data_IF_653277252410
#
_entry.id   IF_653277252410
#
_cell.length_a   1.000
_cell.length_b   1.000
_cell.length_c   1.000
_cell.angle_alpha   90.00
_cell.angle_beta   90.00
_cell.angle_gamma   90.00
#
_symmetry.space_group_name_H-M   'P 1'
#
loop_
_entity.id
_entity.type
_entity.pdbx_description
1 polymer ?
#
# COMPACT_ATOMS: atom_id res chain seq x y z
N UNK A 1 -9.78 -9.76 -10.02
CA UNK A 1 -9.57 -8.85 -9.19
C UNK A 1 -9.26 -9.46 -7.49
N UNK A 2 -8.48 -8.69 -6.86
CA UNK A 2 -8.08 -9.09 -4.46
C UNK A 2 -8.46 -7.65 -4.22
N UNK A 3 -8.69 -8.06 -3.04
CA UNK A 3 -8.55 -6.99 -1.73
C UNK A 3 -7.73 -7.18 -0.74
N UNK A 4 -6.94 -6.37 -1.26
CA UNK A 4 -5.80 -5.92 -0.07
C UNK A 4 -6.21 -5.32 1.44
N UNK A 5 -5.67 -6.76 2.55
CA UNK A 5 -5.92 -5.84 3.91
C UNK A 5 -5.09 -5.92 4.64
N UNK A 6 -4.93 -4.32 4.65
CA UNK A 6 -3.76 -4.18 5.78
C UNK A 6 -3.94 -4.62 7.46
N UNK A 7 -3.83 -5.95 7.83
CA UNK A 7 -4.50 -6.30 9.44
C UNK A 7 -3.36 -5.66 10.42
N UNK A 8 -2.35 -5.77 10.09
CA UNK A 8 -1.67 -4.90 11.22
C UNK A 8 -0.09 -4.40 11.04
N UNK A 9 0.22 -3.72 11.39
CA UNK A 9 1.95 -2.96 11.37
C UNK A 9 2.50 -3.57 12.67
N UNK A 10 3.96 -4.85 12.17
CA UNK A 10 4.36 -5.05 13.05
C UNK A 10 6.07 -4.49 13.63
N UNK A 11 6.26 -3.33 13.38
CA UNK A 11 6.71 -2.32 14.09
C UNK A 11 6.77 -0.79 14.02
N UNK A 12 7.76 -0.68 14.50
CA UNK A 12 7.55 0.97 13.97
C UNK A 12 8.53 1.70 13.54
N UNK A 13 9.02 1.08 12.90
CA UNK A 13 9.92 1.19 11.46
C UNK A 13 9.18 2.35 10.61
N UNK A 14 10.27 3.82 10.19
CA UNK A 14 9.63 4.56 9.52
C UNK A 14 9.39 4.69 7.73
N UNK A 15 8.29 5.32 7.72
CA UNK A 15 8.23 5.40 6.03
C UNK A 15 9.77 6.53 5.49
N UNK A 16 10.62 6.18 5.49
CA UNK A 16 11.64 6.50 5.34
C UNK A 16 12.97 5.79 5.16
N UNK A 17 13.94 5.96 4.14
CA UNK A 17 14.91 5.10 4.13
C UNK A 17 15.18 4.36 2.52
N UNK A 18 15.63 3.02 2.12
CA UNK A 18 16.37 2.70 1.18
C UNK A 18 15.09 1.91 0.39
N UNK A 19 14.10 1.32 1.73
CA UNK A 19 13.27 0.65 1.16
C UNK A 19 11.55 1.40 0.89
N UNK A 20 11.77 2.74 0.65
CA UNK A 20 10.69 3.37 0.37
C UNK A 20 10.36 4.21 -0.22
N UNK A 21 9.10 4.56 -0.42
CA UNK A 21 9.18 5.57 -1.64
C UNK A 21 8.75 7.19 -1.33
N UNK A 22 9.39 8.18 -1.87
CA UNK A 22 8.45 9.59 -1.61
C UNK A 22 6.60 9.58 -1.85
N UNK A 23 5.73 10.09 -1.37
CA UNK A 23 4.42 9.87 -1.72
C UNK A 23 4.01 9.83 -2.88
N UNK A 24 4.92 10.68 -4.14
CA UNK A 24 4.38 11.02 -5.41
C UNK A 24 5.03 9.69 -5.86
N UNK A 25 5.94 8.75 -5.97
CA UNK A 25 6.38 7.76 -6.28
C UNK A 25 5.38 6.80 -5.82
N UNK A 26 5.00 6.44 -4.58
CA UNK A 26 4.14 5.80 -4.00
C UNK A 26 2.61 6.10 -4.31
N UNK A 27 2.28 7.01 -4.86
CA UNK A 27 1.06 7.40 -5.54
C UNK A 27 0.93 6.77 -6.65
N UNK A 28 1.72 6.85 -7.74
CA UNK A 28 1.79 6.38 -8.89
C UNK A 28 2.34 5.15 -8.70
N UNK A 29 2.51 4.41 -7.87
CA UNK A 29 2.75 2.99 -8.09
C UNK A 29 1.51 2.32 -7.42
N UNK A 30 0.32 2.95 -6.49
CA UNK A 30 -0.33 2.59 -6.09
C UNK A 30 -1.73 2.60 -7.21
N UNK A 31 -1.64 3.54 -7.72
CA UNK A 31 -3.00 3.84 -8.80
C UNK A 31 -2.07 2.62 -10.04
N UNK A 32 -0.90 2.15 -10.25
CA UNK A 32 -1.21 1.43 -11.51
C UNK A 32 -1.77 -0.31 -10.99
N UNK A 33 -1.73 -0.19 -9.71
CA UNK A 33 -2.26 -1.43 -9.50
C UNK A 33 -3.73 -1.36 -8.81
N UNK A 34 -4.99 -0.78 -9.14
CA UNK A 34 -6.16 0.19 -8.53
C UNK A 34 -6.77 1.14 -9.05
N UNK A 35 -8.04 0.84 -9.01
CA UNK A 35 -9.05 1.54 -9.66
C UNK A 35 -8.98 2.81 -8.75
N UNK A 36 -8.39 3.62 -7.91
CA UNK A 36 -8.39 4.96 -6.91
C UNK A 36 -7.72 5.65 -8.54
N UNK A 37 -8.73 6.83 -7.80
CA UNK A 37 -7.92 8.06 -8.30
C UNK A 37 -8.86 9.43 -7.62
N UNK A 38 -7.20 10.44 -8.42
CA UNK A 38 -7.54 11.54 -7.66
C UNK A 38 -7.30 11.38 -5.84
N UNK A 39 -7.98 12.25 -5.19
CA UNK A 39 -8.45 12.32 -3.82
C UNK A 39 -8.52 11.24 -2.94
N UNK A 40 -8.93 10.02 -3.43
CA UNK A 40 -8.99 9.06 -3.10
C UNK A 40 -7.91 7.86 -3.03
N UNK A 41 -7.19 8.28 -3.77
CA UNK A 41 -5.80 7.64 -4.52
C UNK A 41 -4.88 8.07 -3.30
N UNK A 42 -4.80 9.40 -3.27
CA UNK A 42 -3.61 10.14 -2.00
C UNK A 42 -4.09 9.65 -0.92
N UNK A 43 -5.35 9.93 -0.73
CA UNK A 43 -5.74 9.61 0.90
C UNK A 43 -5.36 8.14 1.20
N UNK A 44 -5.45 7.21 0.59
CA UNK A 44 -5.48 5.77 0.20
C UNK A 44 -3.84 6.01 0.74
N UNK A 45 -3.00 6.44 -0.07
CA UNK A 45 -1.23 6.47 0.26
C UNK A 45 -0.93 7.22 1.14
N UNK A 46 -1.37 8.23 1.56
CA UNK A 46 -1.02 8.66 3.01
C UNK A 46 -1.64 7.82 4.10
N UNK A 47 -2.73 7.20 4.18
CA UNK A 47 -2.87 6.08 5.33
C UNK A 47 -2.26 5.38 5.66
N UNK A 48 -1.36 4.42 4.09
CA UNK A 48 -0.54 3.64 4.46
C UNK A 48 0.82 4.33 4.84
N UNK A 49 0.93 5.52 4.31
CA UNK A 49 2.52 6.04 5.12
C UNK A 49 2.38 6.25 6.24
N UNK A 50 1.15 6.55 6.88
CA UNK A 50 1.22 6.71 8.42
C UNK A 50 0.53 5.28 9.20
N UNK A 51 1.18 3.93 8.80
CA UNK A 51 0.52 2.55 9.40
C UNK A 51 -0.77 3.02 9.40
N UNK A 52 -1.53 3.33 8.88
CA UNK A 52 -3.13 2.64 9.20
C UNK A 52 -3.68 1.51 8.40
N UNK A 53 -4.51 1.09 9.73
CA UNK A 53 -5.33 -0.20 8.65
C UNK A 53 -5.95 0.12 7.78
N UNK A 54 -5.91 -0.35 6.50
CA UNK A 54 -6.89 -0.11 5.43
C UNK A 54 -6.90 -1.03 4.79
N UNK A 55 -8.06 -1.08 3.94
CA UNK A 55 -8.54 -2.24 3.31
C UNK A 55 -8.30 -1.16 1.52
N UNK A 56 -7.99 -1.88 0.79
CA UNK A 56 -7.74 -1.40 -0.84
C UNK A 56 -8.61 -2.65 -1.42
N UNK A 57 -9.34 -1.94 -2.16
CA UNK A 57 -10.61 -2.98 -3.11
C UNK A 57 -10.13 -2.88 -4.48
N UNK A 58 -10.39 -3.86 -5.43
CA UNK A 58 -10.39 -4.00 -6.69
C UNK A 58 -8.93 -3.86 -6.79
N UNK A 59 -8.00 -4.67 -6.56
CA UNK A 59 -6.69 -4.46 -6.73
C UNK A 59 -5.93 -5.56 -7.82
N UNK A 60 -5.32 -5.30 -8.64
CA UNK A 60 -4.55 -6.50 -9.53
C UNK A 60 -3.31 -6.74 -9.03
N UNK A 61 -3.33 -7.91 -8.44
CA UNK A 61 -2.01 -8.62 -7.30
C UNK A 61 -0.71 -8.52 -8.53
N UNK A 62 -1.23 -8.66 -9.70
CA UNK A 62 0.42 -9.18 -10.71
C UNK A 62 1.06 -7.18 -10.41
N UNK A 63 -0.08 -6.31 -10.71
CA UNK A 63 0.74 -5.07 -10.70
C UNK A 63 0.79 -4.49 -9.22
N UNK A 64 0.44 -5.06 -8.07
CA UNK A 64 0.66 -4.62 -7.13
C UNK A 64 2.28 -5.43 -6.01
N UNK A 65 2.56 -6.37 -6.95
CA UNK A 65 3.56 -6.96 -6.31
C UNK A 65 4.97 -5.81 -5.97
N UNK A 66 5.40 -5.50 -6.61
CA UNK A 66 6.44 -4.33 -5.63
C UNK A 66 5.74 -3.42 -4.35
N UNK A 67 4.53 -3.04 -4.65
CA UNK A 67 4.02 -2.33 -3.81
C UNK A 67 3.72 -3.04 -2.36
N UNK A 68 3.33 -4.57 -2.59
CA UNK A 68 3.20 -5.63 -1.74
C UNK A 68 4.08 -5.63 -0.79
N UNK A 69 5.36 -5.86 -1.58
CA UNK A 69 7.16 -6.03 -0.98
C UNK A 69 7.14 -4.92 -0.49
N UNK A 70 7.16 -3.37 -0.67
CA UNK A 70 7.57 -3.03 0.32
C UNK A 70 6.98 -2.59 1.34
N UNK A 71 5.21 -2.79 1.49
CA UNK A 71 4.57 -2.16 2.63
C UNK A 71 5.13 -3.66 3.52
N UNK A 72 5.38 -4.70 3.13
CA UNK A 72 6.27 -5.62 4.12
C UNK A 72 7.25 -5.54 4.59
N UNK A 73 8.30 -5.04 3.85
CA UNK A 73 9.11 -4.50 4.47
C UNK A 73 9.35 -3.56 5.38
N UNK A 74 8.34 -2.99 5.62
CA UNK A 74 7.71 -1.79 6.36
C UNK A 74 7.12 -2.45 7.42
N UNK A 75 7.21 -3.74 7.77
CA UNK A 75 6.20 -4.00 8.82
C UNK A 75 4.84 -4.60 8.88
N UNK A 76 4.24 -4.45 7.57
CA UNK A 76 2.70 -4.62 7.19
C UNK A 76 2.50 -6.04 7.34
N UNK A 77 1.36 -6.27 7.96
CA UNK A 77 0.69 -7.91 7.58
C UNK A 77 0.20 -8.07 6.54
N UNK A 78 -0.27 -8.16 5.73
CA UNK A 78 -1.29 -8.39 4.36
C UNK A 78 -1.82 -9.35 4.32
N UNK A 79 -3.40 -9.50 4.00
CA UNK A 79 -3.87 -10.64 3.90
C UNK A 79 -4.54 -10.08 1.90
N UNK A 80 -4.60 -10.86 1.53
CA UNK A 80 -5.25 -11.15 0.03
C UNK A 80 -6.38 -12.08 -0.08
N UNK A 81 -7.30 -11.00 -0.57
CA UNK A 81 -9.26 -11.71 0.05
C UNK A 81 -9.26 -11.79 -1.50
N UNK A 82 -9.32 -12.80 -2.27
CA UNK A 82 -9.74 -13.23 -3.55
C UNK A 82 -11.28 -12.60 -4.11
#
# INVERSE_FOLDING_TARGET
>A
MATLCIESWSDDRRWAGENSWPLEVFVYRLGLCTSLRGTDLKRTARALMKKELCEINEVNTEAAEALIHTLESLGAKIAILK
#
